data_IF_108233737862
#
_entry.id   IF_108233737862
#
_cell.length_a   1.000
_cell.length_b   1.000
_cell.length_c   1.000
_cell.angle_alpha   90.00
_cell.angle_beta   90.00
_cell.angle_gamma   90.00
#
_symmetry.space_group_name_H-M   'P 1'
#
loop_
_entity.id
_entity.type
_entity.pdbx_description
1 polymer ?
#
# COMPACT_ATOMS: atom_id res chain seq x y z
N UNK A 1 28.46 5.25 -28.52
CA UNK A 1 27.52 4.56 -27.26
C UNK A 1 25.57 5.37 -27.83
N UNK A 2 25.64 5.69 -28.83
CA UNK A 2 24.20 6.05 -29.29
C UNK A 2 23.37 5.02 -29.53
N UNK A 3 23.51 3.76 -30.00
CA UNK A 3 22.83 2.85 -30.50
C UNK A 3 22.21 2.61 -29.53
N UNK A 4 23.35 2.14 -28.10
CA UNK A 4 22.99 1.10 -27.03
C UNK A 4 21.69 2.32 -26.20
N UNK A 5 22.41 3.33 -25.99
CA UNK A 5 21.17 4.30 -25.60
C UNK A 5 20.03 4.51 -26.01
N UNK A 6 19.53 4.73 -27.25
CA UNK A 6 18.09 4.67 -27.78
C UNK A 6 17.87 2.88 -27.67
N UNK A 7 18.52 2.04 -28.10
CA UNK A 7 18.01 0.84 -27.08
C UNK A 7 17.51 0.74 -26.14
N UNK A 8 17.99 1.35 -25.20
CA UNK A 8 17.59 1.41 -23.57
C UNK A 8 16.55 2.63 -23.67
N UNK A 9 16.72 3.27 -24.23
CA UNK A 9 15.06 4.38 -24.03
C UNK A 9 13.54 3.53 -24.87
N UNK A 10 14.29 2.94 -25.83
CA UNK A 10 13.15 1.96 -26.64
C UNK A 10 12.65 0.60 -25.01
N UNK A 11 13.81 -0.04 -25.19
CA UNK A 11 13.29 -0.98 -23.91
C UNK A 11 12.27 -0.13 -22.75
N UNK A 12 12.45 0.60 -22.28
CA UNK A 12 12.12 1.46 -20.90
C UNK A 12 10.71 1.98 -21.71
N UNK A 13 10.53 2.72 -22.65
CA UNK A 13 9.16 2.49 -23.04
C UNK A 13 8.43 1.18 -23.51
N UNK A 14 8.77 0.59 -24.12
CA UNK A 14 8.28 -1.23 -24.11
C UNK A 14 7.83 -1.57 -22.87
N UNK A 15 8.74 -1.67 -21.92
CA UNK A 15 8.43 -2.33 -20.63
C UNK A 15 7.64 -1.34 -20.09
N UNK A 16 7.21 -0.09 -20.37
CA UNK A 16 6.29 1.13 -19.43
C UNK A 16 5.08 0.60 -20.06
N UNK A 17 4.78 0.60 -21.24
CA UNK A 17 3.72 -0.06 -21.89
C UNK A 17 2.77 -1.60 -21.70
N UNK A 18 4.21 -2.10 -21.13
CA UNK A 18 3.36 -3.45 -20.92
C UNK A 18 2.55 -3.41 -19.59
N UNK A 19 3.70 -3.11 -18.64
CA UNK A 19 2.90 -2.86 -17.27
C UNK A 19 2.44 -2.42 -17.03
N UNK A 20 1.49 -1.16 -18.04
CA UNK A 20 0.60 -0.45 -17.82
C UNK A 20 -0.75 -1.23 -18.39
N UNK A 21 -0.15 -1.84 -19.14
CA UNK A 21 -1.66 -2.99 -19.90
C UNK A 21 -1.77 -3.72 -18.94
N UNK A 22 -0.67 -4.36 -18.50
CA UNK A 22 -0.65 -5.84 -17.36
C UNK A 22 -1.68 -5.21 -16.07
N UNK A 23 -1.52 -4.23 -15.75
CA UNK A 23 -2.19 -3.71 -14.43
C UNK A 23 -3.74 -2.86 -14.94
N UNK A 24 -3.78 -1.98 -16.32
CA UNK A 24 -5.18 -2.02 -16.52
C UNK A 24 -6.01 -3.34 -16.69
N UNK A 25 -5.47 -4.19 -17.58
CA UNK A 25 -6.11 -5.85 -17.61
C UNK A 25 -6.04 -6.30 -16.13
N UNK A 26 -5.41 -6.85 -15.51
CA UNK A 26 -5.71 -6.95 -13.90
C UNK A 26 -6.75 -6.29 -13.28
N UNK A 27 -6.83 -5.10 -13.41
CA UNK A 27 -7.58 -4.24 -12.78
C UNK A 27 -9.24 -4.54 -13.32
N UNK A 28 -9.26 -4.39 -14.53
CA UNK A 28 -10.27 -4.66 -15.74
C UNK A 28 -11.09 -5.91 -14.53
N UNK A 29 -10.28 -7.37 -14.88
CA UNK A 29 -10.68 -8.32 -14.63
C UNK A 29 -10.92 -8.44 -13.02
N UNK A 30 -10.29 -7.84 -11.91
CA UNK A 30 -10.86 -7.83 -10.65
C UNK A 30 -11.91 -6.71 -10.48
N UNK A 31 -12.50 -6.01 -10.79
CA UNK A 31 -13.58 -5.10 -11.11
C UNK A 31 -15.00 -5.83 -12.22
N UNK A 32 -14.69 -6.71 -13.11
CA UNK A 32 -15.59 -8.02 -13.54
C UNK A 32 -15.84 -8.68 -12.18
N UNK A 33 -14.98 -9.55 -11.26
CA UNK A 33 -15.06 -10.11 -10.02
C UNK A 33 -15.86 -9.57 -9.27
N UNK A 34 -15.82 -8.19 -9.09
CA UNK A 34 -16.17 -7.64 -7.94
C UNK A 34 -17.72 -7.40 -8.26
N UNK A 35 -17.89 -7.17 -9.53
CA UNK A 35 -19.50 -7.25 -10.06
C UNK A 35 -20.38 -8.46 -10.14
N UNK A 36 -19.90 -9.63 -10.36
CA UNK A 36 -20.23 -10.96 -10.44
C UNK A 36 -20.33 -11.81 -9.30
N UNK A 37 -19.11 -11.70 -8.00
CA UNK A 37 -19.07 -12.55 -6.83
C UNK A 37 -19.32 -10.94 -5.68
N UNK A 38 -20.10 -10.29 -5.98
CA UNK A 38 -20.17 -9.21 -5.02
C UNK A 38 -20.18 -9.37 -3.10
N UNK A 39 -20.66 -10.88 -3.37
CA UNK A 39 -20.96 -11.65 -1.87
C UNK A 39 -19.44 -11.65 -0.92
N UNK A 40 -18.76 -12.80 -2.11
CA UNK A 40 -17.22 -13.10 -2.06
C UNK A 40 -16.62 -11.53 -1.72
N UNK A 41 -16.55 -10.75 -3.10
CA UNK A 41 -15.58 -9.55 -3.01
C UNK A 41 -15.69 -8.83 -1.69
N UNK A 42 -17.27 -8.57 -0.92
CA UNK A 42 -17.55 -8.26 -0.09
C UNK A 42 -16.91 -8.71 1.70
N UNK A 43 -16.70 -10.26 1.55
CA UNK A 43 -16.03 -11.05 2.37
C UNK A 43 -14.62 -10.65 2.51
N UNK A 44 -14.14 -10.69 1.46
CA UNK A 44 -12.63 -11.19 0.96
C UNK A 44 -12.09 -9.39 1.20
N UNK A 45 -12.42 -8.39 0.81
CA UNK A 45 -12.44 -6.89 1.26
C UNK A 45 -12.63 -6.58 2.78
N UNK A 46 -13.76 -7.08 3.61
CA UNK A 46 -13.49 -6.78 4.88
C UNK A 46 -12.67 -7.86 5.92
N UNK A 47 -12.27 -8.87 5.27
CA UNK A 47 -10.87 -9.29 5.85
C UNK A 47 -9.90 -9.18 6.12
N UNK A 48 -10.11 -8.03 4.57
CA UNK A 48 -8.55 -7.80 4.46
C UNK A 48 -8.61 -6.14 5.18
N UNK A 49 -9.61 -5.36 5.69
CA UNK A 49 -9.51 -4.33 6.42
C UNK A 49 -9.41 -5.08 7.75
N UNK A 50 -10.00 -6.06 8.27
CA UNK A 50 -9.83 -6.60 9.60
C UNK A 50 -8.21 -7.34 9.90
N UNK A 51 -7.60 -7.90 9.31
CA UNK A 51 -6.40 -8.33 9.11
C UNK A 51 -5.54 -7.04 9.27
N UNK A 52 -5.59 -6.13 8.44
CA UNK A 52 -4.78 -4.68 7.87
C UNK A 52 -4.93 -3.85 9.79
N UNK A 53 -6.18 -3.90 10.12
CA UNK A 53 -5.90 -3.43 11.60
C UNK A 53 -5.55 -4.14 12.31
N UNK A 54 -5.49 -5.39 12.41
CA UNK A 54 -4.61 -6.70 13.29
C UNK A 54 -3.04 -5.89 12.91
N UNK A 55 -2.48 -6.13 11.87
CA UNK A 55 -1.45 -5.71 11.82
C UNK A 55 -1.06 -3.70 12.51
N UNK A 56 -1.76 -2.98 12.25
CA UNK A 56 -1.54 -1.74 12.89
C UNK A 56 -1.92 -2.39 14.33
N UNK A 57 -2.31 -2.92 15.12
CA UNK A 57 -2.33 -3.08 16.31
C UNK A 57 -1.25 -3.83 17.18
N UNK A 58 -0.96 -4.66 16.01
CA UNK A 58 0.71 -5.58 16.30
C UNK A 58 1.61 -4.67 15.96
N UNK A 59 1.81 -3.78 15.55
CA UNK A 59 2.69 -2.82 15.24
C UNK A 59 3.12 -1.36 16.41
N UNK A 60 1.60 -1.52 17.06
CA UNK A 60 1.60 -0.36 18.29
C UNK A 60 2.15 -1.24 19.17
N UNK A 61 1.72 -2.69 19.54
CA UNK A 61 2.36 -3.42 20.79
C UNK A 61 3.55 -3.99 20.18
N UNK A 62 4.75 -3.74 19.45
CA UNK A 62 5.76 -4.70 19.10
C UNK A 62 6.60 -3.56 18.78
N UNK A 63 6.44 -2.69 18.30
CA UNK A 63 7.24 -1.54 17.11
C UNK A 63 7.08 -0.32 17.98
N UNK A 64 8.10 0.41 18.08
CA UNK A 64 8.07 2.21 18.18
C UNK A 64 7.79 2.64 17.30
N UNK A 65 6.89 2.57 16.65
CA UNK A 65 6.15 3.26 15.29
C UNK A 65 5.52 4.62 16.30
N UNK A 66 5.67 5.99 15.73
CA UNK A 66 5.09 7.09 15.85
C UNK A 66 3.15 6.69 15.78
N UNK A 67 2.53 7.28 17.14
CA UNK A 67 0.91 6.76 17.61
C UNK A 67 0.11 7.25 16.87
N UNK A 68 0.49 9.18 16.39
CA UNK A 68 0.07 9.43 15.28
C UNK A 68 0.14 8.94 13.76
N UNK A 69 1.13 8.06 13.45
CA UNK A 69 0.84 7.21 12.22
C UNK A 69 0.15 5.77 12.43
N UNK A 70 0.65 5.36 13.39
CA UNK A 70 -0.78 4.30 13.24
C UNK A 70 -2.25 4.57 13.71
N UNK A 71 -2.30 5.58 14.19
CA UNK A 71 -3.61 6.19 14.49
C UNK A 71 -4.67 5.97 13.18
N UNK A 72 -3.46 6.67 12.52
CA UNK A 72 -4.33 7.06 11.05
C UNK A 72 -4.29 6.06 9.85
N UNK A 73 -3.50 4.96 10.34
CA UNK A 73 -4.07 4.08 9.87
C UNK A 73 -4.58 3.01 10.34
N UNK A 74 -5.45 3.04 12.02
CA UNK A 74 -6.17 2.51 12.20
C UNK A 74 -7.83 3.32 12.04
N UNK A 75 -7.40 4.75 11.95
CA UNK A 75 -8.74 5.52 11.40
C UNK A 75 -8.75 4.80 9.87
N UNK A 76 -7.74 4.89 9.24
CA UNK A 76 -8.33 4.11 7.69
C UNK A 76 -9.40 3.33 7.68
N UNK A 77 -8.82 2.29 8.45
CA UNK A 77 -9.79 1.09 8.44
C UNK A 77 -10.98 1.07 8.73
N UNK A 78 -11.44 1.97 9.40
CA UNK A 78 -12.02 2.11 10.04
C UNK A 78 -13.25 2.93 8.91
N UNK A 79 -12.59 3.76 8.61
CA UNK A 79 -13.33 4.48 7.12
C UNK A 79 -13.62 3.48 6.87
N UNK A 80 -12.63 2.69 5.87
CA UNK A 80 -12.95 1.44 4.99
C UNK A 80 -13.88 0.52 5.36
N UNK A 81 -14.19 0.32 6.79
CA UNK A 81 -15.42 -0.49 6.67
C UNK A 81 -16.67 0.51 7.11
N UNK A 82 -16.56 1.70 6.83
CA UNK A 82 -17.88 2.51 6.68
C UNK A 82 -18.29 2.31 5.25
N UNK A 83 -17.09 2.30 4.34
CA UNK A 83 -17.65 2.32 2.70
C UNK A 83 -17.96 0.63 2.76
N UNK A 84 -17.43 -0.08 2.91
CA UNK A 84 -18.18 -1.55 3.18
C UNK A 84 -19.41 -1.70 3.46
N UNK A 85 -20.36 -0.83 4.54
CA UNK A 85 -21.73 -0.70 4.28
C UNK A 85 -22.40 -0.82 3.13
N UNK A 86 -22.59 0.36 2.43
CA UNK A 86 -22.83 0.80 1.27
C UNK A 86 -22.18 -0.12 -0.08
N UNK A 87 -21.36 -1.31 -0.19
CA UNK A 87 -21.00 -2.29 -1.16
C UNK A 87 -22.09 -3.45 -1.74
N UNK A 88 -22.10 -3.28 -3.11
CA UNK A 88 -20.97 -2.71 -3.95
C UNK A 88 -21.04 -1.32 -4.89
N UNK A 89 -21.90 -0.68 -4.40
CA UNK A 89 -21.89 1.09 -4.78
C UNK A 89 -21.11 1.79 -3.75
N UNK A 90 -19.86 1.98 -4.30
CA UNK A 90 -18.78 3.14 -3.84
C UNK A 90 -19.73 4.97 -4.07
N UNK A 91 -20.22 5.39 -3.69
CA UNK A 91 -20.73 6.85 -3.67
C UNK A 91 -19.51 8.03 -3.19
N UNK A 92 -18.73 8.43 -4.66
CA UNK A 92 -17.79 9.11 -3.88
C UNK A 92 -18.03 10.87 -3.59
N UNK A 93 -19.20 11.13 -3.96
CA UNK A 93 -19.33 12.71 -3.35
C UNK A 93 -19.63 12.36 -1.37
N UNK A 94 -19.90 10.73 -1.03
CA UNK A 94 -20.18 10.63 0.22
C UNK A 94 -18.48 10.96 1.11
N UNK A 95 -19.04 11.22 2.48
CA UNK A 95 -18.00 11.71 2.79
C UNK A 95 -17.24 10.99 3.82
N UNK A 96 -17.71 9.68 3.99
CA UNK A 96 -16.32 8.17 3.96
C UNK A 96 -15.58 8.17 2.67
N UNK A 97 -16.14 8.24 1.79
CA UNK A 97 -15.14 8.22 0.60
C UNK A 97 -14.11 9.36 0.77
N UNK A 98 -14.55 10.46 0.55
CA UNK A 98 -13.85 11.78 0.90
C UNK A 98 -12.52 11.73 1.84
N UNK A 99 -12.91 11.38 2.90
CA UNK A 99 -12.58 10.87 3.96
C UNK A 99 -10.91 10.13 3.92
N UNK A 100 -11.71 9.03 3.18
CA UNK A 100 -10.60 7.94 3.06
C UNK A 100 -9.61 8.17 2.23
N UNK A 101 -9.94 8.90 1.13
CA UNK A 101 -9.23 9.49 0.02
C UNK A 101 -7.72 10.77 0.85
N UNK A 102 -8.39 11.63 1.86
CA UNK A 102 -7.69 12.63 2.40
C UNK A 102 -6.57 11.70 3.38
N UNK A 103 -7.49 11.23 4.02
CA UNK A 103 -6.78 10.11 5.32
C UNK A 103 -5.42 9.28 4.01
N UNK A 104 -5.45 8.93 3.15
CA UNK A 104 -4.72 7.65 2.44
C UNK A 104 -3.29 8.70 1.86
N UNK A 105 -3.61 9.91 1.59
CA UNK A 105 -2.68 10.91 1.35
C UNK A 105 -1.81 11.20 2.27
N UNK A 106 -2.43 11.59 3.23
CA UNK A 106 -1.49 12.16 4.71
C UNK A 106 -1.34 11.05 5.34
N UNK A 107 -1.96 9.48 5.56
CA UNK A 107 -1.02 8.82 5.81
C UNK A 107 0.13 8.45 5.30
N UNK A 108 0.10 8.51 3.90
CA UNK A 108 1.59 7.90 2.83
C UNK A 108 2.46 8.86 3.21
N UNK A 109 2.17 10.05 3.02
CA UNK A 109 3.42 11.76 2.99
C UNK A 109 3.76 11.38 4.54
N UNK A 110 3.09 11.13 5.68
CA UNK A 110 3.62 10.83 6.79
C UNK A 110 4.54 9.34 6.83
N UNK A 111 4.13 8.07 6.17
CA UNK A 111 4.89 7.14 6.61
C UNK A 111 5.66 7.08 5.31
N UNK A 112 6.16 7.82 4.85
CA UNK A 112 7.48 8.26 3.56
C UNK A 112 8.20 9.50 3.94
N UNK A 113 7.72 9.70 5.08
CA UNK A 113 8.60 10.84 6.26
C UNK A 113 9.57 10.37 6.73
N UNK A 114 8.88 9.46 8.10
CA UNK A 114 9.13 8.68 8.85
C UNK A 114 9.93 7.60 8.50
N UNK A 115 9.45 6.50 7.54
CA UNK A 115 10.46 5.60 7.11
C UNK A 115 11.62 6.22 6.50
N UNK A 116 11.58 7.37 5.52
CA UNK A 116 12.51 8.01 4.53
C UNK A 116 13.36 8.83 5.51
N UNK A 117 13.51 8.69 6.87
CA UNK A 117 14.10 9.59 7.70
C UNK A 117 15.79 8.70 7.94
N UNK A 118 15.71 7.33 7.66
CA UNK A 118 16.53 6.20 8.17
C UNK A 118 16.71 5.35 7.04
N UNK A 119 17.81 6.14 6.42
CA UNK A 119 18.63 5.41 5.06
C UNK A 119 19.14 3.71 5.19
N UNK A 120 18.66 2.63 5.23
CA UNK A 120 19.37 1.40 5.02
C UNK A 120 20.01 1.33 3.81
N UNK A 121 21.19 0.96 3.60
CA UNK A 121 22.03 0.54 2.64
C UNK A 121 21.30 -0.34 1.78
N UNK A 122 21.44 -0.60 0.41
CA UNK A 122 20.17 -1.84 -0.08
C UNK A 122 21.82 -3.23 0.35
N UNK A 123 22.93 -3.22 0.67
CA UNK A 123 23.57 -4.27 1.40
C UNK A 123 22.94 -4.17 2.65
N UNK A 124 22.52 -3.97 3.49
CA UNK A 124 21.31 -4.91 4.55
C UNK A 124 20.20 -5.45 3.96
N UNK A 125 20.19 -4.96 3.05
CA UNK A 125 18.53 -5.91 2.55
C UNK A 125 18.68 -6.53 2.07
N UNK A 126 19.98 -7.14 1.26
CA UNK A 126 19.82 -8.93 0.43
C UNK A 126 20.30 -9.60 1.58
N UNK A 127 21.10 -9.50 2.67
CA UNK A 127 21.36 -10.77 3.23
C UNK A 127 21.05 -10.73 4.98
N UNK A 128 20.34 -10.78 5.67
CA UNK A 128 19.85 -10.58 7.27
C UNK A 128 20.84 -11.79 7.52
N UNK A 129 21.86 -11.67 7.54
CA UNK A 129 22.91 -12.18 9.23
C UNK A 129 23.81 -10.75 8.74
N UNK A 130 24.19 -9.98 9.66
CA UNK A 130 25.00 -9.45 10.10
C UNK A 130 24.77 -9.43 11.87
N UNK A 131 25.73 -10.18 12.14
CA UNK A 131 26.01 -10.61 13.30
C UNK A 131 26.19 -9.36 14.10
N UNK A 132 25.44 -8.76 15.46
CA UNK A 132 26.02 -7.56 16.03
C UNK A 132 27.31 -7.95 16.81
N UNK A 133 28.56 -6.32 16.02
CA UNK A 133 29.41 -6.75 17.28
C UNK A 133 29.50 -5.34 17.19
N UNK A 134 29.01 -5.10 18.45
CA UNK A 134 29.31 -4.06 18.78
C UNK A 134 30.61 -4.63 19.61
N UNK A 135 31.97 -3.73 19.32
CA UNK A 135 32.98 -4.30 20.09
C UNK A 135 33.59 -2.78 19.98
N UNK A 136 33.59 -2.23 21.30
CA UNK A 136 34.43 -1.29 21.76
C UNK A 136 35.65 -0.84 21.20
N UNK A 137 36.13 0.05 20.69
CA UNK A 137 37.55 0.76 20.61
C UNK A 137 37.38 1.95 19.77
#
# INVERSE_FOLDING_TARGET
MLFLYLLSILSLAVQAVFVTLAIAAGLYYLAELVEEYTVMAKYIITWTVVATAGFHIGLQLFEDIPLHLNALGLLQQLLHGLLLRDFPVVRISSVAFITSVLTLILHHYLAFKFFGAVYYSFSELHWGIVIGTNLEL
#
